data_IF_639036366931
#
_entry.id   IF_639036366931
#
_cell.length_a   1.000
_cell.length_b   1.000
_cell.length_c   1.000
_cell.angle_alpha   90.00
_cell.angle_beta   90.00
_cell.angle_gamma   90.00
#
_symmetry.space_group_name_H-M   'P 1'
#
loop_
_entity.id
_entity.type
_entity.pdbx_description
1 polymer ?
#
# COMPACT_ATOMS: atom_id res chain seq x y z
N UNK A 1 -8.13 -13.23 -4.67
CA UNK A 1 -6.97 -12.43 -2.84
C UNK A 1 -6.12 -13.23 -2.85
N UNK A 2 -5.02 -12.12 -3.21
CA UNK A 2 -3.91 -11.81 -3.02
C UNK A 2 -3.51 -11.41 -1.49
N UNK A 3 -4.09 -12.48 -0.77
CA UNK A 3 -3.26 -11.79 0.72
C UNK A 3 -2.17 -11.53 1.18
N UNK A 4 -2.23 -10.34 2.08
CA UNK A 4 -0.97 -9.87 2.18
C UNK A 4 -0.18 -10.83 2.86
N UNK A 5 1.34 -11.34 2.99
CA UNK A 5 1.83 -12.22 3.58
C UNK A 5 1.90 -11.16 5.19
N UNK A 6 1.94 -12.01 5.63
CA UNK A 6 2.98 -11.93 6.98
C UNK A 6 3.56 -10.92 7.27
N UNK A 7 5.07 -11.15 6.42
CA UNK A 7 6.08 -10.05 6.53
C UNK A 7 6.14 -9.00 6.17
N UNK A 8 4.98 -8.41 5.07
CA UNK A 8 4.51 -7.62 4.40
C UNK A 8 3.42 -6.44 5.37
N UNK A 9 2.72 -7.28 6.15
CA UNK A 9 1.67 -7.04 6.67
C UNK A 9 2.14 -6.53 8.47
N UNK A 10 3.42 -7.02 8.70
CA UNK A 10 3.78 -6.36 10.00
C UNK A 10 4.73 -5.06 9.40
N UNK A 11 5.46 -4.89 7.91
CA UNK A 11 6.13 -4.48 7.61
C UNK A 11 5.62 -3.12 7.19
N UNK A 12 3.92 -3.50 6.90
CA UNK A 12 2.91 -2.08 7.01
C UNK A 12 2.51 -1.48 7.93
N UNK A 13 2.12 -1.98 8.97
CA UNK A 13 2.30 -1.87 10.73
C UNK A 13 3.21 -0.85 10.88
N UNK A 14 4.87 -1.59 10.90
CA UNK A 14 5.48 -0.80 11.02
C UNK A 14 5.81 1.07 10.53
N UNK A 15 5.13 0.88 9.41
CA UNK A 15 5.48 2.15 8.94
C UNK A 15 3.58 3.11 9.30
N UNK A 16 2.70 2.55 10.09
CA UNK A 16 1.97 2.58 10.37
C UNK A 16 0.56 2.73 9.48
N UNK A 17 0.95 2.09 8.38
CA UNK A 17 0.03 1.50 7.81
C UNK A 17 -1.14 0.74 8.26
N UNK A 18 -2.26 0.71 8.65
CA UNK A 18 -2.88 -0.02 8.80
C UNK A 18 -4.79 -0.25 8.32
N UNK A 19 -5.52 -1.11 8.49
CA UNK A 19 -7.09 -1.44 8.53
C UNK A 19 -7.37 0.36 9.07
N UNK A 20 -8.14 1.08 8.19
CA UNK A 20 -8.70 2.06 8.34
C UNK A 20 -7.85 3.39 8.50
N UNK A 21 -6.68 3.46 8.09
CA UNK A 21 -5.54 4.58 7.50
C UNK A 21 -6.66 5.13 6.08
N UNK A 22 -6.21 6.77 6.19
CA UNK A 22 -6.55 7.55 4.77
C UNK A 22 -4.98 7.26 3.93
N UNK A 23 -5.10 6.86 2.54
CA UNK A 23 -3.52 6.83 1.75
C UNK A 23 -4.33 7.49 0.69
N UNK A 24 -2.97 9.00 0.83
CA UNK A 24 -3.10 9.68 -0.52
C UNK A 24 -2.75 9.05 -1.63
N UNK A 25 -3.24 8.74 -2.62
CA UNK A 25 -2.27 8.38 -3.83
C UNK A 25 -1.69 9.84 -4.50
N UNK A 26 -0.30 9.43 -4.69
CA UNK A 26 0.59 10.60 -5.06
C UNK A 26 0.53 10.39 -6.42
N UNK A 27 1.37 8.96 -6.99
CA UNK A 27 1.30 8.78 -8.33
C UNK A 27 0.90 6.94 -8.75
N UNK A 28 0.41 7.18 -9.60
CA UNK A 28 0.80 4.96 -10.52
C UNK A 28 1.34 5.20 -11.21
N UNK A 29 2.07 4.16 -11.25
CA UNK A 29 3.27 4.36 -12.74
C UNK A 29 2.67 2.87 -13.51
N UNK A 30 2.45 2.95 -14.99
CA UNK A 30 2.50 1.68 -15.66
C UNK A 30 2.80 0.67 -15.49
N UNK A 31 1.98 -0.33 -16.05
CA UNK A 31 2.13 -2.02 -16.32
C UNK A 31 2.13 -2.74 -15.09
N UNK A 32 1.59 -2.00 -13.65
CA UNK A 32 1.26 -2.84 -12.71
C UNK A 32 2.22 -2.80 -11.97
N UNK A 33 3.35 -1.05 -12.22
CA UNK A 33 4.32 -0.91 -11.48
C UNK A 33 3.65 -0.53 -9.89
N UNK A 34 5.12 0.17 -9.46
CA UNK A 34 4.26 0.77 -8.11
C UNK A 34 3.46 2.20 -7.76
N UNK A 35 2.47 2.07 -6.80
CA UNK A 35 1.89 3.59 -6.26
C UNK A 35 2.62 4.17 -5.26
N UNK A 36 2.45 5.01 -5.40
CA UNK A 36 3.64 6.13 -4.32
C UNK A 36 2.14 6.79 -3.50
N UNK A 37 2.31 6.32 -2.45
CA UNK A 37 1.13 6.70 -1.21
C UNK A 37 2.18 7.87 -0.60
N UNK A 38 0.95 8.68 0.16
CA UNK A 38 1.29 9.55 1.29
C UNK A 38 0.65 9.03 2.42
N UNK A 39 1.57 9.15 3.27
CA UNK A 39 0.76 9.26 4.76
C UNK A 39 1.65 9.41 5.97
N UNK A 40 0.84 10.70 6.66
CA UNK A 40 1.38 11.38 7.75
C UNK A 40 2.85 12.18 7.32
N UNK A 41 2.59 12.72 6.18
CA UNK A 41 3.66 13.28 5.53
C UNK A 41 4.86 12.28 5.05
N UNK A 42 4.93 10.97 4.97
CA UNK A 42 5.44 10.23 4.65
C UNK A 42 5.50 9.59 3.24
N UNK A 43 6.02 9.85 1.95
CA UNK A 43 5.84 9.45 0.84
C UNK A 43 6.19 7.87 0.91
N UNK A 44 5.41 6.83 0.28
CA UNK A 44 5.79 5.19 0.60
C UNK A 44 5.47 4.26 -0.78
N UNK A 45 6.50 3.82 -1.85
CA UNK A 45 6.34 2.79 -2.57
C UNK A 45 5.88 1.65 -2.48
N UNK A 46 4.60 1.39 -2.91
CA UNK A 46 3.85 -0.24 -2.64
C UNK A 46 3.85 -0.73 -3.72
N UNK A 47 4.24 -1.97 -3.77
CA UNK A 47 3.38 -2.92 -5.06
C UNK A 47 2.47 -2.96 -5.40
N UNK A 48 1.97 -2.82 -6.53
CA UNK A 48 0.61 -2.74 -7.04
C UNK A 48 -0.03 -3.87 -6.70
N UNK A 49 0.41 -5.10 -6.48
CA UNK A 49 -0.77 -5.97 -5.84
C UNK A 49 -0.76 -5.83 -4.36
N UNK A 50 0.01 -5.13 -3.51
CA UNK A 50 -0.20 -4.88 -2.26
C UNK A 50 -0.96 -3.77 -2.22
N UNK A 51 -1.03 -2.54 -3.11
CA UNK A 51 -2.09 -1.46 -3.15
C UNK A 51 -3.57 -2.01 -2.95
N UNK A 52 -3.68 -3.17 -4.36
CA UNK A 52 -4.63 -3.53 -4.45
C UNK A 52 -5.78 -4.40 -3.53
N UNK A 53 -4.68 -4.94 -2.81
CA UNK A 53 -5.08 -5.43 -1.06
C UNK A 53 -5.31 -4.44 -0.38
N UNK A 54 -4.79 -3.30 -0.55
CA UNK A 54 -5.21 -2.46 0.58
C UNK A 54 -6.20 -1.79 0.35
N UNK A 55 -6.84 -1.52 -0.60
CA UNK A 55 -8.16 -1.07 -1.42
C UNK A 55 -9.04 -1.46 -1.26
N UNK A 56 -8.96 -3.10 -1.34
CA UNK A 56 -10.08 -4.15 -1.05
C UNK A 56 -9.98 -4.28 -2.52
N UNK A 57 -9.53 -4.00 -2.97
CA UNK A 57 -8.94 -4.66 -4.74
C UNK A 57 -8.91 -5.82 -4.96
N UNK A 58 -9.65 -6.77 -5.75
CA UNK A 58 -9.34 -7.98 -5.74
C UNK A 58 -7.90 -8.65 -6.64
#
# INVERSE_FOLDING_TARGET
>A
MEQIDKPTATRLHSLGIHSGCELAVLRKYPFHGPVIVEYESQRIGIRYSIFLALIGGN
#
